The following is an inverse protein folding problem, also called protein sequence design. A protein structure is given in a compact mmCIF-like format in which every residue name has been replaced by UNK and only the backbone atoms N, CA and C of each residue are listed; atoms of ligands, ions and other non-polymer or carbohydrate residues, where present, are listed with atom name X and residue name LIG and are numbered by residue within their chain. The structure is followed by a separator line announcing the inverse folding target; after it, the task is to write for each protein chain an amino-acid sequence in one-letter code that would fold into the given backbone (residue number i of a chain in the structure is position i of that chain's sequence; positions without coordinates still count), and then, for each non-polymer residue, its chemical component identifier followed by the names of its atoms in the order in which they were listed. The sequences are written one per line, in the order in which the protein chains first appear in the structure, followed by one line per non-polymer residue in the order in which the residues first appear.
data_IF_418680985930
#
_entry.id   IF_418680985930
#
_cell.length_a   1.000
_cell.length_b   1.000
_cell.length_c   1.000
_cell.angle_alpha   90.00
_cell.angle_beta   90.00
_cell.angle_gamma   90.00
#
_symmetry.space_group_name_H-M   'P 1'
#
loop_
_entity.id
_entity.type
_entity.pdbx_description
1 polymer ?
#
# COMPACT_ATOMS: atom_id res chain seq x y z
N UNK A 1 -14.48 -6.37 -5.57
CA UNK A 1 -14.21 -7.14 -6.80
C UNK A 1 -15.43 -7.30 -7.66
N UNK A 2 -16.33 -8.33 -7.36
CA UNK A 2 -17.87 -8.89 -8.12
C UNK A 2 -18.54 -7.59 -8.55
N UNK A 3 -18.92 -6.92 -7.84
CA UNK A 3 -19.41 -5.51 -8.49
C UNK A 3 -18.77 -4.86 -9.56
N UNK A 4 -17.38 -4.70 -9.78
CA UNK A 4 -16.32 -4.42 -10.33
C UNK A 4 -16.75 -5.26 -12.27
N UNK A 5 -16.26 -6.41 -11.58
CA UNK A 5 -15.81 -7.55 -12.53
C UNK A 5 -17.28 -7.64 -13.04
N UNK A 6 -18.79 -7.74 -13.04
CA UNK A 6 -19.78 -8.25 -13.13
C UNK A 6 -20.37 -6.59 -13.42
N UNK A 7 -20.01 -5.65 -13.51
CA UNK A 7 -20.47 -4.20 -13.81
C UNK A 7 -20.79 -4.89 -15.57
N UNK A 8 -22.10 -4.25 -15.85
CA UNK A 8 -22.53 -3.96 -17.42
C UNK A 8 -21.98 -2.70 -17.97
N UNK A 9 -21.46 -1.66 -17.57
CA UNK A 9 -20.68 -0.97 -17.81
C UNK A 9 -19.22 -0.69 -17.49
N UNK A 10 -18.73 -0.69 -18.97
CA UNK A 10 -16.83 -0.41 -18.37
C UNK A 10 -16.22 0.95 -18.89
N UNK A 11 -15.43 1.17 -18.11
CA UNK A 11 -15.07 2.83 -18.53
C UNK A 11 -13.53 2.81 -18.62
N UNK A 12 -13.16 2.90 -19.97
CA UNK A 12 -11.63 2.95 -19.37
C UNK A 12 -11.02 4.54 -19.87
N UNK A 13 -10.38 4.81 -18.92
CA UNK A 13 -9.94 6.44 -18.90
C UNK A 13 -8.65 6.75 -19.24
N UNK A 14 -8.12 7.86 -20.41
CA UNK A 14 -7.27 8.10 -20.84
C UNK A 14 -7.09 9.36 -20.35
N UNK A 15 -5.77 10.07 -20.39
CA UNK A 15 -5.18 11.45 -20.36
C UNK A 15 -6.39 12.52 -21.29
N UNK A 16 -6.87 12.56 -21.99
CA UNK A 16 -7.34 13.05 -23.42
C UNK A 16 -9.14 12.86 -23.34
N UNK A 17 -9.51 11.42 -23.10
CA UNK A 17 -10.44 10.87 -23.65
C UNK A 17 -11.33 9.65 -22.35
N UNK A 18 -12.71 9.86 -22.63
CA UNK A 18 -13.20 8.52 -21.85
C UNK A 18 -14.26 7.80 -22.38
N UNK A 19 -13.80 6.80 -22.28
CA UNK A 19 -14.18 5.47 -23.44
C UNK A 19 -15.50 4.39 -22.49
N UNK A 20 -17.06 4.76 -22.59
CA UNK A 20 -17.50 3.86 -22.10
C UNK A 20 -18.50 2.79 -23.00
N UNK A 21 -17.95 1.85 -22.30
CA UNK A 21 -19.07 0.73 -23.23
C UNK A 21 -20.18 -0.17 -22.27
N UNK A 22 -21.08 0.30 -22.67
CA UNK A 22 -22.22 -0.13 -22.39
C UNK A 22 -22.79 -2.03 -22.84
N UNK A 23 -22.47 -2.80 -21.89
CA UNK A 23 -23.04 -4.27 -22.52
C UNK A 23 -24.29 -4.41 -21.78
N UNK A 24 -24.96 -3.51 -21.04
CA UNK A 24 -26.36 -3.46 -20.86
C UNK A 24 -27.89 -4.00 -22.28
N UNK A 25 -28.26 -4.83 -22.23
CA UNK A 25 -29.43 -5.38 -23.03
C UNK A 25 -30.11 -4.33 -23.90
N UNK A 26 -31.06 -3.18 -23.09
CA UNK A 26 -31.87 -2.32 -22.78
C UNK A 26 -31.46 -1.29 -22.80
N UNK A 27 -30.68 -0.87 -21.68
CA UNK A 27 -30.17 0.30 -21.00
C UNK A 27 -29.38 0.76 -21.27
N UNK A 28 -29.70 1.80 -21.69
CA UNK A 28 -28.63 3.30 -22.07
C UNK A 28 -28.49 4.17 -20.66
N UNK A 29 -27.32 4.81 -20.86
CA UNK A 29 -26.08 4.73 -19.87
C UNK A 29 -26.59 6.64 -19.23
N UNK A 30 -27.61 7.30 -20.29
CA UNK A 30 -27.77 8.42 -19.86
C UNK A 30 -28.75 8.90 -18.70
N UNK A 31 -29.12 8.09 -17.90
CA UNK A 31 -30.02 8.21 -16.80
C UNK A 31 -29.49 8.16 -15.44
N UNK A 32 -27.83 7.39 -15.70
CA UNK A 32 -26.54 7.95 -15.06
C UNK A 32 -25.98 9.20 -14.75
N UNK A 33 -25.59 9.21 -13.63
CA UNK A 33 -24.57 10.42 -13.42
C UNK A 33 -22.67 9.63 -12.99
N UNK A 34 -21.64 10.44 -14.28
CA UNK A 34 -20.49 10.54 -13.87
C UNK A 34 -19.60 11.15 -13.50
N UNK A 35 -19.01 11.00 -12.70
CA UNK A 35 -18.48 12.20 -11.44
C UNK A 35 -17.02 11.80 -12.00
N UNK A 36 -16.22 12.90 -12.67
CA UNK A 36 -15.03 13.07 -13.21
C UNK A 36 -14.01 13.41 -11.96
N UNK A 37 -13.12 12.70 -11.62
CA UNK A 37 -12.41 12.94 -10.52
C UNK A 37 -10.96 12.99 -10.78
N UNK A 38 -9.93 14.15 -10.30
CA UNK A 38 -8.30 14.40 -10.40
C UNK A 38 -8.40 14.20 -9.07
N UNK A 39 -7.57 12.83 -8.54
CA UNK A 39 -6.91 13.13 -7.36
C UNK A 39 -5.71 13.18 -7.31
N UNK A 40 -4.69 13.63 -6.37
CA UNK A 40 -3.32 13.70 -5.63
C UNK A 40 -2.81 13.34 -5.10
N UNK A 41 -2.29 12.24 -4.67
CA UNK A 41 -1.91 11.03 -4.09
C UNK A 41 -3.03 10.72 -3.14
N UNK A 42 -3.82 10.20 -3.78
CA UNK A 42 -5.49 9.43 -3.48
C UNK A 42 -6.14 10.43 -3.12
N UNK A 43 -5.91 11.96 -2.94
CA UNK A 43 -7.25 13.01 -2.40
C UNK A 43 -7.57 13.83 -3.74
N UNK A 44 -9.07 13.80 -3.57
CA UNK A 44 -9.73 14.53 -4.82
C UNK A 44 -9.61 15.65 -4.56
N UNK A 45 -8.73 16.29 -5.36
CA UNK A 45 -8.29 17.95 -5.61
C UNK A 45 -9.44 18.63 -6.86
N UNK A 46 -10.13 17.56 -7.77
CA UNK A 46 -10.87 18.25 -8.71
C UNK A 46 -12.13 17.51 -8.80
N UNK A 47 -12.99 17.72 -8.84
CA UNK A 47 -14.56 17.20 -9.50
C UNK A 47 -15.37 17.41 -10.43
N UNK A 48 -15.92 16.99 -11.27
CA UNK A 48 -16.80 17.68 -12.35
C UNK A 48 -18.07 16.58 -12.81
N UNK A 49 -19.33 16.52 -12.85
CA UNK A 49 -20.07 15.98 -13.48
C UNK A 49 -20.55 15.97 -14.86
N UNK A 50 -20.61 14.78 -15.33
CA UNK A 50 -20.85 14.71 -17.08
C UNK A 50 -22.43 13.61 -16.58
N UNK A 51 -23.00 13.94 -18.25
CA UNK A 51 -23.55 12.90 -18.64
C UNK A 51 -23.02 12.08 -19.69
N UNK A 52 -22.64 10.98 -20.14
CA UNK A 52 -22.31 9.96 -21.08
C UNK A 52 -23.52 8.91 -21.66
N UNK A 53 -24.12 9.43 -22.39
CA UNK A 53 -25.54 8.68 -23.10
C UNK A 53 -24.96 7.61 -24.14
N UNK A 54 -25.08 6.35 -23.85
CA UNK A 54 -24.39 5.41 -24.49
C UNK A 54 -25.64 4.34 -24.63
N UNK A 55 -26.11 4.14 -25.65
CA UNK A 55 -26.91 3.28 -25.94
C UNK A 55 -26.65 1.47 -25.66
N UNK A 56 -27.86 1.20 -25.44
CA UNK A 56 -27.21 -0.49 -24.81
C UNK A 56 -26.55 -1.02 -26.20
N UNK A 57 -25.48 -2.31 -25.82
CA UNK A 57 -24.78 -2.57 -26.83
C UNK A 57 -23.55 -1.82 -27.66
N UNK A 58 -23.35 -0.61 -27.32
CA UNK A 58 -22.19 0.59 -28.02
C UNK A 58 -21.19 0.72 -27.14
N UNK A 59 -20.59 1.18 -27.84
CA UNK A 59 -18.88 1.93 -27.28
C UNK A 59 -19.13 3.15 -27.57
N UNK A 60 -18.69 4.30 -27.02
CA UNK A 60 -18.63 5.53 -27.17
C UNK A 60 -17.56 6.13 -26.37
N UNK A 61 -17.05 6.80 -27.33
CA UNK A 61 -15.45 7.34 -26.80
C UNK A 61 -16.14 9.03 -26.19
N UNK A 62 -15.46 9.99 -25.52
CA UNK A 62 -16.11 11.00 -25.30
C UNK A 62 -14.34 11.97 -24.53
N UNK A 63 -14.00 13.39 -25.45
CA UNK A 63 -13.24 13.72 -24.91
C UNK A 63 -13.21 14.41 -23.74
N UNK A 64 -12.55 15.02 -23.10
CA UNK A 64 -12.01 15.21 -21.63
C UNK A 64 -10.90 16.02 -21.43
N UNK A 65 -11.08 17.18 -21.41
CA UNK A 65 -10.22 17.47 -20.61
C UNK A 65 -9.82 18.32 -19.11
N UNK A 66 -8.70 16.97 -18.95
CA UNK A 66 -8.45 16.93 -17.45
C UNK A 66 -7.43 18.42 -16.99
N UNK A 67 -8.19 18.91 -16.15
CA UNK A 67 -6.92 19.88 -15.67
C UNK A 67 -5.91 19.27 -14.82
N UNK A 68 -5.32 18.35 -15.83
CA UNK A 68 -3.77 17.92 -14.54
C UNK A 68 -2.45 19.18 -14.66
N UNK A 69 -2.64 20.07 -15.56
CA UNK A 69 -1.19 21.31 -15.54
C UNK A 69 -1.62 21.58 -13.74
N UNK A 70 -2.40 22.13 -13.98
CA UNK A 70 -2.22 22.42 -12.34
C UNK A 70 -2.56 21.86 -11.02
N UNK A 71 -2.31 20.67 -10.99
CA UNK A 71 -1.81 19.50 -9.82
C UNK A 71 -0.77 18.99 -9.62
N UNK A 72 -0.10 18.97 -11.05
CA UNK A 72 1.27 18.14 -11.60
C UNK A 72 2.71 18.21 -10.64
N UNK A 73 2.65 19.86 -10.05
CA UNK A 73 3.52 20.35 -9.44
C UNK A 73 4.00 19.56 -7.91
N UNK A 74 2.61 19.42 -7.17
CA UNK A 74 2.24 19.33 -5.61
C UNK A 74 2.33 18.01 -5.40
N UNK A 75 2.12 16.98 -6.43
CA UNK A 75 1.70 15.65 -6.09
C UNK A 75 2.71 14.48 -6.92
N UNK A 76 2.74 13.72 -6.22
CA UNK A 76 3.69 12.58 -6.89
C UNK A 76 3.20 11.73 -7.72
N UNK A 77 1.78 10.99 -7.84
CA UNK A 77 0.96 10.73 -8.82
C UNK A 77 -0.54 11.38 -8.34
N UNK A 78 -0.93 11.48 -10.07
CA UNK A 78 -1.96 11.77 -10.46
C UNK A 78 -2.59 10.97 -10.73
N UNK A 79 -4.62 10.58 -10.18
CA UNK A 79 -4.80 9.80 -10.98
C UNK A 79 -6.19 10.05 -11.37
N UNK A 80 -6.88 10.16 -12.79
CA UNK A 80 -8.04 10.33 -13.46
C UNK A 80 -8.95 9.15 -13.39
N UNK A 81 -10.12 9.29 -12.60
CA UNK A 81 -10.98 8.78 -12.49
C UNK A 81 -12.41 8.99 -12.77
N UNK A 82 -13.21 7.94 -13.28
CA UNK A 82 -14.80 8.43 -13.29
C UNK A 82 -15.51 7.34 -12.89
N UNK A 83 -16.66 7.68 -12.58
CA UNK A 83 -17.63 6.92 -11.31
C UNK A 83 -18.57 7.28 -12.24
N UNK A 84 -19.52 5.85 -12.45
CA UNK A 84 -21.00 6.09 -12.85
C UNK A 84 -21.51 5.65 -11.11
N UNK A 85 -22.10 6.59 -11.42
CA UNK A 85 -23.29 6.29 -9.99
C UNK A 85 -24.72 6.50 -10.29
N UNK A 86 -25.48 5.66 -9.12
CA UNK A 86 -27.07 6.25 -9.64
C UNK A 86 -27.70 7.87 -9.52
N UNK A 87 -28.82 8.47 -10.70
CA UNK A 87 -28.66 9.83 -10.59
C UNK A 87 -29.79 9.59 -9.59
N UNK A 88 -30.76 8.81 -9.33
CA UNK A 88 -31.93 8.92 -8.29
C UNK A 88 -32.11 7.61 -7.21
N UNK A 89 -32.37 7.27 -6.18
CA UNK A 89 -32.47 6.59 -5.37
C UNK A 89 -33.25 5.41 -5.88
N UNK A 90 -32.65 4.11 -5.68
CA UNK A 90 -33.67 2.96 -6.10
C UNK A 90 -33.80 2.31 -4.73
N UNK A 91 -34.85 0.90 -4.92
CA UNK A 91 -34.97 0.21 -3.81
C UNK A 91 -34.11 -0.79 -3.19
N UNK A 92 -32.89 -0.78 -4.04
CA UNK A 92 -31.63 -1.55 -3.05
C UNK A 92 -30.57 -0.38 -3.55
N UNK A 93 -30.35 0.89 -3.61
CA UNK A 93 -29.56 1.87 -3.28
C UNK A 93 -29.74 3.47 -3.13
N UNK A 94 -29.13 4.15 -2.21
CA UNK A 94 -29.38 5.30 -2.24
C UNK A 94 -28.56 5.68 -3.48
N UNK A 95 -29.36 7.62 -3.91
CA UNK A 95 -28.57 8.65 -5.06
C UNK A 95 -27.25 8.59 -4.78
N UNK A 96 -26.24 8.43 -5.88
CA UNK A 96 -24.80 8.67 -5.41
C UNK A 96 -23.96 7.09 -5.57
N UNK A 97 -24.79 6.14 -5.19
CA UNK A 97 -24.28 5.23 -5.25
C UNK A 97 -23.93 4.48 -6.41
N UNK A 98 -22.48 4.52 -6.24
CA UNK A 98 -21.66 3.83 -7.35
C UNK A 98 -21.69 2.79 -7.79
N UNK A 99 -21.82 2.57 -9.47
CA UNK A 99 -21.98 1.39 -10.21
C UNK A 99 -21.15 0.43 -10.60
N UNK A 100 -19.84 1.64 -11.27
CA UNK A 100 -18.81 1.30 -12.01
C UNK A 100 -18.00 2.14 -11.93
N UNK A 101 -16.53 1.86 -12.32
CA UNK A 101 -15.13 2.91 -11.74
C UNK A 101 -14.47 2.51 -13.25
N UNK A 102 -13.82 3.57 -13.75
CA UNK A 102 -12.42 3.39 -14.57
C UNK A 102 -11.36 4.02 -13.84
N UNK A 103 -9.81 3.98 -14.01
CA UNK A 103 -8.85 4.84 -13.72
C UNK A 103 -7.78 5.08 -14.73
N UNK A 104 -7.13 5.81 -14.44
CA UNK A 104 -5.45 6.19 -15.29
C UNK A 104 -4.41 6.53 -14.47
N UNK A 105 -3.43 5.97 -14.17
CA UNK A 105 -2.06 6.84 -13.36
C UNK A 105 -1.63 8.06 -14.18
N UNK A 106 -1.66 9.21 -14.15
CA UNK A 106 -0.49 9.65 -14.68
C UNK A 106 0.74 10.66 -14.24
N UNK A 107 1.67 9.99 -14.72
CA UNK A 107 2.63 10.32 -13.92
C UNK A 107 2.98 11.94 -13.51
N UNK A 108 3.15 12.47 -12.38
CA UNK A 108 3.36 13.65 -12.06
C UNK A 108 4.67 14.40 -12.16
N UNK A 109 4.99 15.60 -12.36
CA UNK A 109 6.75 16.09 -12.64
C UNK A 109 7.85 16.05 -11.38
N UNK A 110 6.18 15.79 -10.45
CA UNK A 110 7.65 15.62 -8.72
C UNK A 110 8.20 14.14 -8.56
N UNK A 111 9.17 14.35 -9.21
CA UNK A 111 10.07 13.56 -7.91
C UNK A 111 9.95 13.81 -6.85
N UNK A 112 9.05 14.13 -6.45
CA UNK A 112 8.99 14.36 -5.01
C UNK A 112 9.72 13.60 -4.45
N UNK A 113 11.06 13.58 -4.26
CA UNK A 113 11.72 13.48 -2.71
C UNK A 113 10.53 14.06 -1.73
N UNK A 114 10.40 13.78 -1.05
CA UNK A 114 9.41 14.07 0.43
C UNK A 114 10.46 15.20 0.64
N UNK A 115 9.52 16.19 0.69
CA UNK A 115 10.00 17.65 1.13
C UNK A 115 10.78 17.86 2.77
N UNK A 116 11.27 17.16 2.88
CA UNK A 116 12.28 16.77 4.30
C UNK A 116 13.06 17.87 4.37
N UNK A 117 13.12 18.93 4.72
CA UNK A 117 13.59 19.80 5.44
C UNK A 117 13.99 18.86 6.85
N UNK A 118 15.04 18.95 6.52
CA UNK A 118 15.83 18.11 8.44
C UNK A 118 14.77 18.83 9.44
N UNK A 119 13.74 18.10 9.93
CA UNK A 119 13.08 18.29 11.22
C UNK A 119 14.56 18.98 12.62
N UNK A 120 14.29 19.82 13.01
CA UNK A 120 15.67 19.69 14.36
C UNK A 120 15.05 18.79 15.49
N UNK A 121 16.58 17.85 15.31
CA UNK A 121 16.39 16.43 15.72
C UNK A 121 17.90 16.14 16.33
N UNK A 122 18.34 14.92 16.80
CA UNK A 122 19.31 14.18 17.04
C UNK A 122 19.14 12.91 16.88
N UNK A 123 20.62 12.33 16.56
CA UNK A 123 21.05 11.32 16.25
C UNK A 123 22.33 10.92 17.46
N UNK A 124 21.56 9.93 17.87
CA UNK A 124 22.84 9.20 18.65
C UNK A 124 22.90 7.91 18.94
N UNK A 125 24.31 7.74 18.47
CA UNK A 125 24.98 6.72 18.50
C UNK A 125 25.44 5.71 19.18
N UNK A 126 25.09 4.91 19.98
CA UNK A 126 25.58 4.38 20.91
C UNK A 126 26.48 2.94 20.71
N UNK A 127 26.96 1.96 21.68
CA UNK A 127 27.80 0.61 21.80
C UNK A 127 26.54 -0.35 21.13
N UNK A 128 25.47 -0.52 21.97
CA UNK A 128 24.55 -1.56 21.97
C UNK A 128 23.42 -0.96 20.75
N UNK A 129 22.68 0.59 20.92
CA UNK A 129 21.71 0.93 20.30
C UNK A 129 21.79 2.39 19.35
N UNK A 130 21.29 2.49 18.59
CA UNK A 130 21.41 3.95 17.97
C UNK A 130 19.92 4.73 18.19
N UNK A 131 19.88 5.70 18.14
CA UNK A 131 18.57 6.47 18.13
C UNK A 131 18.61 7.59 17.39
N UNK A 132 17.41 7.99 16.75
CA UNK A 132 16.94 9.15 16.24
C UNK A 132 15.61 9.99 17.05
N UNK A 133 15.93 11.26 17.45
CA UNK A 133 15.17 11.97 17.57
C UNK A 133 14.61 13.37 16.85
N UNK A 134 13.17 13.21 16.74
CA UNK A 134 12.92 14.40 16.01
C UNK A 134 11.19 14.50 15.97
N UNK A 135 10.73 16.03 15.30
CA UNK A 135 9.26 15.97 15.29
C UNK A 135 8.31 15.56 16.29
N UNK A 136 8.52 15.57 17.53
CA UNK A 136 8.24 14.66 18.98
C UNK A 136 8.11 13.29 19.07
N UNK A 137 9.21 12.56 18.54
CA UNK A 137 9.52 11.20 18.22
C UNK A 137 10.65 10.59 18.20
N UNK A 138 10.77 9.30 18.69
CA UNK A 138 12.13 9.07 18.60
C UNK A 138 11.63 7.32 18.39
N UNK A 139 12.89 6.79 17.58
CA UNK A 139 12.94 5.57 16.82
C UNK A 139 14.79 5.02 17.35
N UNK A 140 14.32 4.05 18.10
CA UNK A 140 15.50 3.47 18.80
C UNK A 140 15.69 1.64 17.63
N UNK A 141 17.33 1.85 17.31
CA UNK A 141 17.58 0.82 16.50
C UNK A 141 18.61 -0.54 17.66
N UNK A 142 17.94 -1.24 17.71
CA UNK A 142 19.66 -2.07 18.56
C UNK A 142 20.04 -3.29 17.66
N UNK A 143 21.30 -3.29 17.97
CA UNK A 143 22.15 -3.94 17.85
C UNK A 143 21.94 -5.73 18.26
N UNK A 144 21.47 -5.47 19.67
CA UNK A 144 21.36 -6.82 20.29
C UNK A 144 20.24 -7.48 20.03
N UNK A 145 18.83 -6.62 20.16
CA UNK A 145 17.77 -7.37 19.41
C UNK A 145 17.38 -7.20 18.36
N UNK A 146 18.02 -6.70 17.71
CA UNK A 146 17.96 -6.84 16.16
C UNK A 146 16.54 -5.99 15.24
N UNK A 147 17.07 -4.62 15.41
CA UNK A 147 15.74 -4.03 14.52
C UNK A 147 15.12 -2.53 15.39
N UNK A 148 14.11 -2.50 14.68
CA UNK A 148 13.36 -1.31 15.81
C UNK A 148 13.44 -1.57 17.33
N UNK A 149 13.04 -0.87 18.00
CA UNK A 149 12.92 -1.72 19.56
C UNK A 149 11.51 -0.53 20.48
N UNK A 150 10.56 -1.14 21.23
CA UNK A 150 9.95 -0.45 21.96
C UNK A 150 10.87 0.58 22.59
N UNK A 151 10.83 1.78 22.54
CA UNK A 151 11.18 2.96 23.38
C UNK A 151 10.62 3.55 23.99
N UNK A 152 9.37 4.22 24.83
CA UNK A 152 8.83 5.30 24.87
C UNK A 152 9.48 6.65 24.77
N UNK A 153 9.52 7.78 23.92
CA UNK A 153 9.48 8.37 24.32
C UNK A 153 8.42 9.82 24.34
N UNK A 154 8.79 10.53 25.64
CA UNK A 154 7.68 11.44 25.91
C UNK A 154 6.31 10.66 26.22
N UNK A 155 6.45 9.49 26.49
CA UNK A 155 5.11 8.98 27.41
C UNK A 155 4.75 7.91 25.91
N UNK A 156 5.12 8.12 24.58
CA UNK A 156 4.67 7.60 23.65
C UNK A 156 5.47 6.65 22.98
N UNK A 157 5.19 5.30 22.88
CA UNK A 157 6.09 3.98 22.06
C UNK A 157 5.80 4.16 20.64
N UNK A 158 6.67 4.41 19.61
CA UNK A 158 7.00 4.10 18.16
C UNK A 158 6.36 2.54 17.61
N UNK A 159 6.63 1.43 18.62
CA UNK A 159 6.22 0.52 18.49
C UNK A 159 5.82 -0.61 19.62
N UNK A 160 5.09 -1.37 20.07
CA UNK A 160 5.07 -2.49 21.16
C UNK A 160 6.55 -3.35 20.85
N UNK A 161 6.52 -4.07 20.00
CA UNK A 161 7.36 -5.28 20.32
C UNK A 161 8.29 -4.74 18.62
N UNK A 162 9.37 -5.17 18.56
CA UNK A 162 10.59 -5.12 17.73
C UNK A 162 9.62 -6.00 16.50
N UNK A 163 9.40 -5.42 15.27
CA UNK A 163 9.05 -5.72 14.18
C UNK A 163 9.43 -7.03 13.46
N UNK A 164 8.36 -8.11 13.50
CA UNK A 164 9.19 -9.45 12.80
C UNK A 164 8.92 -9.77 11.42
N UNK A 165 9.54 -10.43 11.19
CA UNK A 165 9.38 -11.18 9.73
C UNK A 165 8.28 -12.33 9.50
N UNK A 166 7.29 -11.93 9.08
CA UNK A 166 6.26 -12.97 8.90
C UNK A 166 6.39 -13.42 7.61
N UNK A 167 6.08 -15.74 7.88
CA UNK A 167 6.03 -15.93 6.54
C UNK A 167 4.66 -17.19 6.79
N UNK A 168 3.24 -16.48 7.49
CA UNK A 168 2.21 -17.39 7.45
C UNK A 168 1.34 -16.63 7.24
N UNK A 169 0.14 -17.06 6.98
CA UNK A 169 -1.66 -16.62 7.12
C UNK A 169 -2.11 -17.40 7.42
N UNK A 170 -3.30 -17.50 8.05
CA UNK A 170 -4.38 -17.78 8.00
C UNK A 170 -4.76 -18.58 6.48
N UNK A 171 -5.01 -20.34 6.54
CA UNK A 171 -5.14 -21.06 5.39
C UNK A 171 -6.70 -20.52 5.05
N UNK A 172 -6.17 -20.21 3.69
CA UNK A 172 -7.92 -20.08 2.86
C UNK A 172 -8.34 -21.75 2.79
N UNK A 173 -9.80 -21.73 2.21
CA UNK A 173 -10.48 -22.93 2.15
C UNK A 173 -9.73 -23.50 0.38
N UNK A 174 -9.17 -22.91 0.02
CA UNK A 174 -8.07 -23.55 -1.67
C UNK A 174 -6.70 -24.18 -0.75
N UNK A 175 -6.07 -23.53 0.28
CA UNK A 175 -5.02 -24.14 1.03
C UNK A 175 -5.48 -25.60 1.65
N UNK A 176 -6.43 -25.53 1.98
CA UNK A 176 -7.15 -26.94 2.63
C UNK A 176 -7.83 -28.09 1.80
N UNK A 177 -8.42 -27.30 0.70
CA UNK A 177 -8.77 -28.34 -0.05
C UNK A 177 -8.03 -29.01 -1.23
N UNK A 178 -6.44 -28.20 -1.20
CA UNK A 178 -5.11 -28.61 -1.81
C UNK A 178 -4.84 -29.79 -1.13
N UNK A 179 -4.94 -29.78 0.22
CA UNK A 179 -4.11 -30.47 1.08
C UNK A 179 -2.93 -30.20 1.44
N UNK A 180 -2.41 -28.62 1.19
CA UNK A 180 -1.39 -28.08 1.44
C UNK A 180 -0.83 -27.52 3.29
N UNK A 181 -2.01 -27.69 3.90
CA UNK A 181 -1.74 -27.16 5.27
C UNK A 181 -0.83 -27.64 6.21
N UNK A 182 -0.59 -28.74 5.89
CA UNK A 182 0.96 -29.37 7.14
C UNK A 182 2.26 -29.19 6.10
N UNK A 183 2.49 -28.73 4.94
CA UNK A 183 3.52 -28.82 4.29
C UNK A 183 3.99 -27.31 4.46
N UNK A 184 3.25 -26.58 4.69
CA UNK A 184 3.56 -24.99 4.85
C UNK A 184 2.99 -24.51 6.22
N UNK A 185 2.88 -25.59 7.32
CA UNK A 185 2.77 -25.35 8.18
C UNK A 185 4.25 -24.49 9.51
N UNK A 186 5.35 -24.87 8.40
CA UNK A 186 6.64 -24.94 8.83
C UNK A 186 6.65 -23.67 8.59
N UNK A 187 6.44 -22.67 7.68
CA UNK A 187 6.47 -21.57 7.76
C UNK A 187 6.24 -20.59 9.09
N UNK A 188 4.60 -20.98 9.77
CA UNK A 188 4.86 -20.30 10.74
C UNK A 188 5.45 -20.30 11.70
N UNK A 189 6.69 -21.00 11.95
CA UNK A 189 7.59 -20.89 13.03
C UNK A 189 8.51 -20.34 11.99
N UNK A 190 8.71 -20.35 10.66
CA UNK A 190 10.30 -19.77 9.95
C UNK A 190 10.23 -18.24 10.33
N UNK A 191 9.58 -17.13 10.14
CA UNK A 191 9.64 -15.87 10.09
C UNK A 191 9.58 -15.36 11.38
N UNK A 192 8.58 -16.21 12.31
CA UNK A 192 8.44 -15.85 13.92
C UNK A 192 9.68 -16.26 14.63
N UNK A 193 10.41 -17.12 14.52
CA UNK A 193 11.76 -17.74 15.12
C UNK A 193 13.03 -16.86 14.39
N UNK A 194 12.80 -16.50 13.18
CA UNK A 194 14.14 -15.52 12.56
C UNK A 194 14.89 -15.08 13.52
N UNK A 195 16.18 -15.85 13.41
CA UNK A 195 17.34 -14.79 14.55
C UNK A 195 18.10 -13.63 13.58
N UNK A 196 18.31 -12.54 14.09
CA UNK A 196 19.32 -11.84 13.58
C UNK A 196 20.97 -12.52 14.16
N UNK A 197 21.32 -12.60 13.30
CA UNK A 197 22.93 -13.03 13.06
C UNK A 197 23.73 -11.88 12.68
N UNK A 198 23.73 -10.96 11.87
CA UNK A 198 24.37 -9.99 11.61
C UNK A 198 23.58 -8.31 11.64
N UNK A 199 24.26 -7.38 12.29
CA UNK A 199 24.04 -5.76 11.88
C UNK A 199 24.60 -4.79 11.84
N UNK A 200 24.13 -3.93 10.97
CA UNK A 200 25.13 -2.59 10.61
C UNK A 200 24.28 -1.19 11.11
N UNK A 201 24.81 -0.54 11.91
CA UNK A 201 23.69 1.02 12.64
C UNK A 201 25.15 1.75 11.64
N UNK A 202 24.61 2.73 10.87
CA UNK A 202 25.27 3.84 10.16
C UNK A 202 24.59 5.30 10.60
N UNK A 203 25.53 6.09 11.01
CA UNK A 203 24.85 7.60 11.29
C UNK A 203 24.94 7.96 9.17
N UNK A 204 24.17 8.28 8.16
CA UNK A 204 24.02 8.32 7.37
C UNK A 204 24.48 9.88 7.20
N UNK A 205 23.93 11.02 7.56
CA UNK A 205 23.94 12.33 7.71
C UNK A 205 23.49 13.18 9.39
N UNK A 206 23.36 14.29 9.38
CA UNK A 206 22.99 14.62 10.49
C UNK A 206 21.40 14.18 10.73
N UNK A 207 21.00 14.01 10.10
CA UNK A 207 19.38 14.24 10.25
C UNK A 207 18.81 12.27 9.78
N UNK A 208 19.74 11.43 9.60
CA UNK A 208 19.34 9.97 8.90
C UNK A 208 20.62 8.71 9.33
N UNK A 209 19.61 7.90 10.33
CA UNK A 209 20.12 6.60 10.82
C UNK A 209 19.79 5.96 9.41
N UNK A 210 20.47 4.65 9.57
CA UNK A 210 20.36 3.60 8.99
C UNK A 210 21.03 2.34 9.89
N UNK A 211 19.87 1.34 10.14
CA UNK A 211 20.16 -0.05 10.39
C UNK A 211 19.28 -0.90 9.70
N UNK A 212 20.85 -1.65 9.28
CA UNK A 212 20.87 -3.28 8.33
C UNK A 212 21.03 -4.26 9.01
N UNK A 213 19.98 -5.34 8.60
CA UNK A 213 19.84 -6.34 9.72
C UNK A 213 19.94 -7.93 8.76
N UNK A 214 20.65 -8.75 8.75
CA UNK A 214 20.29 -10.14 8.51
C UNK A 214 19.59 -11.02 9.48
N UNK A 215 18.64 -11.49 9.07
CA UNK A 215 18.07 -12.57 9.67
C UNK A 215 18.42 -13.89 9.67
N UNK A 216 17.99 -14.84 9.49
CA UNK A 216 18.28 -16.28 9.40
C UNK A 216 17.24 -17.01 9.62
N UNK A 217 16.06 -16.99 8.54
CA UNK A 217 14.79 -18.15 8.96
C UNK A 217 15.35 -19.06 9.83
N UNK A 218 14.13 -19.35 10.36
CA UNK A 218 13.97 -21.10 11.14
C UNK A 218 13.45 -22.66 10.27
N UNK A 219 13.92 -21.95 8.86
CA UNK A 219 14.28 -23.58 8.01
C UNK A 219 15.48 -24.53 8.06
N UNK A 220 15.20 -25.41 7.39
CA UNK A 220 16.64 -25.97 7.25
C UNK A 220 17.63 -25.61 6.35
N UNK A 221 17.00 -24.71 5.62
CA UNK A 221 18.17 -24.11 4.53
C UNK A 221 18.53 -22.90 5.04
N UNK A 222 18.09 -22.11 6.37
CA UNK A 222 18.81 -21.25 6.98
C UNK A 222 18.44 -19.75 5.94
N UNK A 223 17.50 -20.12 5.13
CA UNK A 223 17.49 -18.56 4.34
C UNK A 223 17.71 -17.28 4.91
N UNK A 224 18.56 -16.57 4.63
CA UNK A 224 18.98 -14.85 5.44
C UNK A 224 17.65 -14.30 4.67
N UNK A 225 17.11 -13.20 4.80
CA UNK A 225 16.58 -11.81 4.86
C UNK A 225 16.93 -10.49 5.41
N UNK A 226 17.43 -9.76 4.72
CA UNK A 226 18.04 -8.64 5.10
C UNK A 226 16.92 -7.58 5.05
N UNK A 227 16.26 -6.71 5.97
CA UNK A 227 15.77 -6.40 6.81
C UNK A 227 16.69 -4.51 6.96
N UNK A 228 16.34 -3.44 6.01
CA UNK A 228 17.25 -1.90 6.63
C UNK A 228 15.53 -1.82 6.76
N UNK A 229 15.85 -0.21 7.79
CA UNK A 229 15.75 0.76 8.51
C UNK A 229 16.12 2.56 8.21
N UNK A 230 15.96 2.88 7.83
CA UNK A 230 16.38 4.37 7.79
C UNK A 230 15.25 5.52 8.28
N UNK A 231 15.57 5.40 9.53
CA UNK A 231 14.90 6.44 10.22
C UNK A 231 15.39 8.11 9.95
N UNK A 232 14.64 8.75 9.97
CA UNK A 232 14.65 10.35 9.74
C UNK A 232 14.51 10.79 10.94
N UNK A 233 14.92 12.03 11.27
CA UNK A 233 14.57 13.48 12.69
C UNK A 233 13.13 13.91 12.14
N UNK A 234 12.83 13.63 10.73
CA UNK A 234 11.22 14.39 11.05
C UNK A 234 10.24 13.03 11.15
N UNK A 235 10.69 12.17 11.68
CA UNK A 235 10.04 10.95 12.50
C UNK A 235 9.84 9.76 11.33
N UNK A 236 9.99 9.85 10.16
CA UNK A 236 9.98 9.02 9.14
C UNK A 236 10.86 7.82 8.98
N UNK A 237 10.36 6.55 9.06
CA UNK A 237 11.17 5.40 9.01
C UNK A 237 10.87 4.76 7.51
N UNK A 238 11.81 4.53 6.64
CA UNK A 238 12.00 4.27 5.55
C UNK A 238 12.25 2.47 5.82
N UNK A 239 11.65 1.59 5.39
CA UNK A 239 11.55 -0.12 5.49
C UNK A 239 11.83 -0.40 4.33
N UNK A 240 13.04 -1.30 3.86
CA UNK A 240 13.50 -2.24 3.09
C UNK A 240 13.57 -3.29 3.42
N UNK A 241 13.23 -4.58 2.45
CA UNK A 241 13.27 -5.94 2.81
C UNK A 241 13.64 -6.33 1.77
N UNK A 242 15.11 -7.76 1.43
CA UNK A 242 15.30 -7.92 0.79
C UNK A 242 15.01 -9.61 1.00
N UNK A 243 13.97 -10.12 0.11
CA UNK A 243 14.19 -11.87 0.59
C UNK A 243 14.39 -12.92 -0.98
N UNK A 244 15.75 -13.48 -0.92
CA UNK A 244 16.21 -14.11 -1.74
C UNK A 244 15.17 -14.80 -2.67
N UNK A 245 14.10 -15.74 -2.42
CA UNK A 245 13.01 -16.21 -2.94
C UNK A 245 13.49 -17.66 -1.72
N UNK A 246 12.81 -18.95 -2.19
CA UNK A 246 12.73 -19.96 -1.59
C UNK A 246 14.40 -20.81 -2.06
N UNK A 247 14.56 -21.33 -1.51
CA UNK A 247 15.78 -22.36 -2.11
C UNK A 247 15.39 -24.13 -1.53
N UNK A 248 15.50 -24.79 -2.61
CA UNK A 248 15.80 -26.40 -2.08
C UNK A 248 14.05 -26.78 -2.26
N UNK A 249 13.83 -27.43 -1.35
CA UNK A 249 12.58 -28.93 -1.71
C UNK A 249 11.63 -27.80 -0.28
N UNK A 250 11.87 -26.19 -0.63
CA UNK A 250 10.72 -25.81 0.77
C UNK A 250 9.44 -25.89 -0.09
N UNK A 251 8.34 -26.32 0.62
CA UNK A 251 7.22 -26.06 0.08
C UNK A 251 6.55 -24.25 0.01
N UNK A 252 5.83 -23.81 -1.27
CA UNK A 252 5.32 -22.60 -1.66
C UNK A 252 5.17 -21.66 -0.51
N UNK A 253 5.80 -20.62 -0.04
CA UNK A 253 5.31 -19.35 1.24
C UNK A 253 4.40 -19.14 1.15
N UNK A 254 3.20 -19.32 1.68
CA UNK A 254 1.69 -19.16 2.30
C UNK A 254 1.72 -16.83 2.22
N UNK A 255 2.86 -16.34 2.51
CA UNK A 255 3.07 -15.47 2.92
C UNK A 255 3.99 -14.35 3.26
N UNK A 256 4.52 -13.36 2.73
CA UNK A 256 5.75 -12.49 3.37
C UNK A 256 5.97 -11.26 3.34
N UNK A 257 6.24 -10.71 4.78
CA UNK A 257 5.93 -9.41 5.05
C UNK A 257 7.01 -8.98 6.48
N UNK A 258 6.16 -7.69 6.64
CA UNK A 258 7.11 -7.79 8.16
C UNK A 258 5.64 -7.11 8.86
N UNK A 259 5.59 -7.94 10.54
CA UNK A 259 4.17 -7.87 11.07
C UNK A 259 4.91 -6.56 12.54
N UNK A 260 4.25 -5.17 12.31
CA UNK A 260 4.03 -4.82 13.03
C UNK A 260 3.23 -4.58 14.29
N UNK A 261 3.03 -4.37 15.60
CA UNK A 261 2.46 -4.16 16.89
C UNK A 261 3.19 -2.83 17.20
N UNK A 262 1.47 -1.96 16.89
CA UNK A 262 1.57 -0.47 17.52
C UNK A 262 0.52 -0.45 18.15
N UNK A 263 0.65 0.59 19.38
CA UNK A 263 0.04 1.07 20.21
C UNK A 263 -1.68 1.65 20.18
N UNK A 264 -2.14 1.17 21.14
CA UNK A 264 -4.12 1.32 20.59
C UNK A 264 -4.07 2.49 20.01
N UNK A 265 -3.40 3.73 20.21
CA UNK A 265 -4.10 4.97 19.90
C UNK A 265 -3.59 5.23 18.16
N UNK A 266 -3.20 4.31 17.94
CA UNK A 266 -3.12 4.17 16.52
C UNK A 266 -3.87 3.28 15.94
N UNK A 267 -4.87 3.56 15.61
CA UNK A 267 -6.69 2.83 15.28
C UNK A 267 -6.47 3.17 13.81
N UNK A 268 -5.94 4.50 13.01
CA UNK A 268 -6.49 5.16 11.90
C UNK A 268 -4.97 4.68 11.23
N UNK A 269 -5.26 3.69 9.82
CA UNK A 269 -4.26 3.27 9.20
C UNK A 269 -4.90 4.24 7.63
N UNK A 270 -3.57 5.02 7.41
CA UNK A 270 -3.99 5.56 5.68
C UNK A 270 -2.81 5.51 5.08
N UNK A 271 -2.73 4.23 3.92
CA UNK A 271 -2.13 3.98 3.15
C UNK A 271 -2.19 4.44 1.68
N UNK A 272 -1.37 4.88 0.93
CA UNK A 272 -1.52 4.80 -0.98
C UNK A 272 -1.04 3.74 -1.36
N UNK A 273 -1.81 3.16 -2.12
CA UNK A 273 -1.06 1.57 -3.21
C UNK A 273 -2.11 1.69 -3.99
N UNK A 274 -2.29 0.23 -4.68
CA UNK A 274 -3.29 -0.81 -5.08
C UNK A 274 -4.26 -1.26 -3.84
N UNK A 275 -5.33 -0.84 -4.03
CA UNK A 275 -6.40 -1.09 -3.31
C UNK A 275 -8.17 -0.55 -4.08
N UNK A 276 -9.17 -0.68 -3.19
CA UNK A 276 -9.44 -0.57 -2.12
C UNK A 276 -9.24 -2.37 -1.49
N UNK A 277 -9.13 -3.31 -2.25
CA UNK A 277 -9.14 -4.89 -1.43
C UNK A 277 -7.94 -5.21 -1.97
N UNK A 278 -7.63 -6.63 -1.39
CA UNK A 278 -6.53 -7.17 -1.57
C UNK A 278 -6.14 -7.36 -3.21
N UNK A 279 -4.50 -7.03 -3.29
CA UNK A 279 -3.83 -7.14 -4.59
C UNK A 279 -3.14 -7.59 -5.23
N UNK A 280 -3.82 -9.12 -5.03
CA UNK A 280 -2.83 -10.12 -5.72
C UNK A 280 -2.40 -10.22 -7.19
N UNK A 281 -1.40 -10.88 -7.87
CA UNK A 281 -1.28 -10.87 -9.19
C UNK A 281 -2.22 -11.06 -10.07
N UNK A 282 -3.21 -11.77 -9.55
CA UNK A 282 -4.46 -12.65 -9.93
C UNK A 282 -5.64 -11.39 -10.10
N UNK A 283 -5.62 -10.25 -9.53
CA UNK A 283 -6.52 -9.47 -8.58
C UNK A 283 -6.36 -8.21 -8.96
N UNK A 284 -5.55 -7.62 -9.97
CA UNK A 284 -4.94 -6.52 -9.87
C UNK A 284 -6.03 -5.77 -10.49
N UNK A 285 -7.20 -5.94 -11.15
CA UNK A 285 -8.53 -5.56 -11.76
C UNK A 285 -9.80 -5.40 -11.01
N UNK A 286 -9.91 -6.02 -9.76
CA UNK A 286 -10.79 -5.84 -8.79
C UNK A 286 -11.17 -4.52 -8.12
#
# INVERSE_FOLDING_TARGET
EVKQLYSNVHIDVTKDSVSVKNDNLFTATGDYVFVLSVLADGKPVWQSTRRFDVPAGETRTFDVAWPVAAYRADARELVLQVSQRLAKATDWAESGYELAFGQTVVPADATATPDTKPADGTITVGRWNAGVRGAGREVLLSRTQGGIVPYPFAGNAFVLRRPAITTFRPLTDNDRGAGHGFERVQWLGAGRYARCVDNVLEQIDDSTLKGTYTYELATAQRTKVTVSYTAHTDGRVNLHVEYPGEQGDLPTIPAFGIEWTLPVQYTNLRFFGTCPAETYLDRKHA
#
